data_IF_865824996094
#
_entry.id   IF_865824996094
#
_cell.length_a   1.000
_cell.length_b   1.000
_cell.length_c   1.000
_cell.angle_alpha   90.00
_cell.angle_beta   90.00
_cell.angle_gamma   90.00
#
_symmetry.space_group_name_H-M   'P 1'
#
loop_
_entity.id
_entity.type
_entity.pdbx_description
1 polymer ?
#
# COMPACT_ATOMS: atom_id res chain seq x y z
N UNK A 1 -2.27 25.67 -32.47
CA UNK A 1 -2.63 26.91 -31.33
C UNK A 1 -2.85 25.92 -30.06
N UNK A 2 -1.62 26.37 -29.09
CA UNK A 2 -1.11 25.60 -28.41
C UNK A 2 -1.84 25.95 -27.01
N UNK A 3 -2.16 25.38 -25.61
CA UNK A 3 -2.64 25.96 -24.63
C UNK A 3 -2.34 24.79 -23.63
N UNK A 4 -1.79 25.31 -22.80
CA UNK A 4 -1.33 24.66 -21.35
C UNK A 4 -2.84 25.36 -20.55
N UNK A 5 -2.84 24.15 -19.64
CA UNK A 5 -3.67 24.37 -18.36
C UNK A 5 -2.70 24.98 -17.51
N UNK A 6 -3.97 25.68 -16.58
CA UNK A 6 -3.47 26.46 -15.31
C UNK A 6 -3.13 26.02 -14.14
N UNK A 7 -2.22 26.21 -13.44
CA UNK A 7 -1.65 25.72 -12.00
C UNK A 7 -2.52 26.51 -10.85
N UNK A 8 -2.62 25.74 -9.85
CA UNK A 8 -3.10 25.81 -8.13
C UNK A 8 -4.79 25.80 -8.10
N UNK A 9 -5.12 25.24 -7.40
CA UNK A 9 -5.61 25.01 -6.03
C UNK A 9 -5.33 24.34 -4.92
N UNK A 10 -4.55 24.97 -4.27
CA UNK A 10 -5.02 24.38 -2.68
C UNK A 10 -4.80 25.50 -1.73
N UNK A 11 -5.88 26.80 -1.31
CA UNK A 11 -5.37 27.37 -0.30
C UNK A 11 -5.99 26.33 0.96
N UNK A 12 -5.63 26.40 1.52
CA UNK A 12 -6.22 26.10 3.78
C UNK A 12 -5.76 27.28 4.04
N UNK A 13 -6.79 27.91 5.17
CA UNK A 13 -6.34 29.25 5.47
C UNK A 13 -5.92 28.60 7.53
N UNK A 14 -5.32 28.94 7.89
CA UNK A 14 -4.55 29.26 9.32
C UNK A 14 -4.90 31.07 9.88
N UNK A 15 -5.67 30.77 10.63
CA UNK A 15 -5.96 32.47 11.15
C UNK A 15 -4.62 32.30 12.36
N UNK A 16 -4.18 33.75 11.56
CA UNK A 16 -2.89 34.35 12.78
C UNK A 16 -3.67 35.37 14.29
N UNK A 17 -4.06 34.91 15.29
CA UNK A 17 -4.60 35.75 15.97
C UNK A 17 -2.91 36.58 16.64
N UNK A 18 -2.92 38.07 17.07
CA UNK A 18 -2.25 39.01 17.29
C UNK A 18 -1.88 39.10 18.65
N UNK A 19 -1.03 39.60 19.04
CA UNK A 19 -0.62 40.48 20.26
C UNK A 19 -0.60 40.52 21.72
N UNK A 20 -0.31 40.93 22.48
CA UNK A 20 0.95 42.14 22.35
C UNK A 20 2.27 41.65 23.31
N UNK A 21 3.41 42.21 23.25
CA UNK A 21 4.63 42.35 24.00
C UNK A 21 5.16 43.10 25.21
N UNK A 22 5.42 42.75 26.09
CA UNK A 22 6.48 43.61 26.75
C UNK A 22 8.04 42.54 27.50
N UNK A 23 8.66 43.41 27.39
CA UNK A 23 9.82 43.79 27.99
C UNK A 23 11.45 42.68 27.86
N UNK A 24 11.91 43.36 27.61
CA UNK A 24 13.43 42.74 27.87
C UNK A 24 14.41 43.90 28.92
N UNK A 25 14.95 43.56 29.49
CA UNK A 25 16.18 44.41 30.24
C UNK A 25 17.02 43.47 31.52
N UNK A 26 18.03 43.73 30.89
CA UNK A 26 19.67 43.30 31.81
C UNK A 26 19.14 43.14 33.05
N UNK A 27 20.10 42.20 33.69
CA UNK A 27 21.03 41.88 35.10
C UNK A 27 22.64 41.02 34.42
N UNK A 28 23.89 42.02 33.80
CA UNK A 28 24.78 41.53 34.62
C UNK A 28 25.05 41.88 35.64
N UNK A 29 25.69 40.77 36.64
CA UNK A 29 27.09 41.31 37.06
C UNK A 29 27.39 40.45 38.51
N UNK A 30 28.91 40.01 38.77
CA UNK A 30 29.62 39.51 39.28
C UNK A 30 29.62 38.27 39.83
N UNK A 31 30.58 37.56 38.95
CA UNK A 31 31.76 36.68 39.32
C UNK A 31 32.18 36.99 40.57
N UNK A 32 32.27 35.65 41.58
CA UNK A 32 33.03 36.18 43.17
C UNK A 32 33.36 34.53 42.76
N UNK A 33 35.04 34.08 42.70
CA UNK A 33 35.68 32.86 42.70
C UNK A 33 35.86 32.49 44.18
N UNK A 34 35.68 31.59 44.95
CA UNK A 34 36.60 31.06 45.60
C UNK A 34 36.04 29.54 46.06
N UNK A 35 37.39 28.98 45.58
CA UNK A 35 37.51 27.37 45.97
C UNK A 35 36.46 25.92 45.83
N UNK A 36 36.71 25.00 44.95
CA UNK A 36 37.01 23.47 45.36
C UNK A 36 37.05 23.10 44.17
N UNK A 37 38.33 21.83 44.18
CA UNK A 37 38.19 21.15 43.23
C UNK A 37 37.67 19.83 43.48
N UNK A 38 36.38 20.15 42.18
CA UNK A 38 36.00 18.22 41.98
C UNK A 38 35.71 18.63 40.02
N UNK A 39 37.00 17.73 39.72
CA UNK A 39 36.80 17.17 38.89
C UNK A 39 35.49 16.06 38.68
N UNK A 40 34.64 16.61 37.99
CA UNK A 40 33.69 15.43 38.11
C UNK A 40 33.77 14.86 37.00
N UNK A 41 33.86 12.90 37.13
CA UNK A 41 34.11 11.69 36.19
C UNK A 41 33.47 13.12 34.87
N UNK A 42 34.61 12.80 33.49
CA UNK A 42 34.10 13.56 32.51
C UNK A 42 33.00 12.04 32.18
N UNK A 43 31.64 11.99 32.32
CA UNK A 43 30.98 11.55 31.53
C UNK A 43 31.10 11.53 30.49
N UNK A 44 32.12 10.43 29.83
CA UNK A 44 32.04 10.02 28.43
C UNK A 44 30.35 10.02 28.48
N UNK A 45 29.70 10.78 27.78
CA UNK A 45 28.80 10.82 26.55
C UNK A 45 29.54 9.97 25.51
N UNK A 46 29.45 8.77 25.70
CA UNK A 46 29.33 7.98 24.22
C UNK A 46 28.36 8.19 24.13
N UNK A 47 28.10 8.84 22.91
CA UNK A 47 27.52 9.03 21.68
C UNK A 47 27.21 7.23 21.91
N UNK A 48 25.89 7.28 22.06
CA UNK A 48 25.41 5.48 22.02
C UNK A 48 25.42 5.69 20.62
N UNK A 49 26.49 5.04 19.99
CA UNK A 49 26.19 4.85 17.98
C UNK A 49 24.96 3.54 18.19
N UNK A 50 23.84 4.31 18.41
CA UNK A 50 22.10 3.72 18.24
C UNK A 50 23.06 2.94 16.61
N UNK A 51 23.15 2.35 16.57
CA UNK A 51 23.83 1.79 15.09
C UNK A 51 22.28 0.90 14.72
N UNK A 52 21.44 1.24 13.38
CA UNK A 52 20.16 0.38 12.59
C UNK A 52 20.83 -0.78 12.30
N UNK A 53 19.90 -1.91 12.90
CA UNK A 53 19.90 -3.10 12.99
C UNK A 53 19.19 -3.42 11.78
N UNK A 54 19.42 -4.27 10.98
CA UNK A 54 18.60 -4.95 9.75
C UNK A 54 18.10 -6.16 10.14
N UNK A 55 17.26 -6.58 9.64
CA UNK A 55 16.25 -7.69 10.25
C UNK A 55 15.55 -8.05 8.73
N UNK A 56 15.18 -9.16 8.27
CA UNK A 56 14.62 -9.95 7.06
C UNK A 56 13.64 -11.18 7.54
N UNK A 57 12.44 -11.07 6.89
CA UNK A 57 11.46 -11.84 7.11
C UNK A 57 10.96 -12.58 5.87
N UNK A 58 10.93 -13.54 5.44
CA UNK A 58 10.58 -14.42 4.68
C UNK A 58 8.93 -15.47 4.50
N UNK A 59 8.00 -15.56 4.15
CA UNK A 59 6.64 -15.48 4.76
C UNK A 59 6.37 -15.95 3.01
N UNK A 60 5.48 -17.25 2.84
CA UNK A 60 4.55 -17.35 1.74
C UNK A 60 2.77 -16.90 2.21
N UNK A 61 2.43 -16.28 1.38
CA UNK A 61 1.31 -15.43 1.05
C UNK A 61 0.52 -14.91 0.04
N UNK A 62 0.02 -14.70 -0.04
CA UNK A 62 -1.02 -14.56 -1.78
C UNK A 62 -0.55 -15.33 -2.42
N UNK A 63 -0.24 -16.70 -2.56
CA UNK A 63 0.09 -17.80 -3.38
C UNK A 63 1.39 -17.71 -4.24
N UNK A 64 2.13 -16.31 -3.62
CA UNK A 64 3.85 -16.07 -3.93
C UNK A 64 4.68 -15.60 -2.53
N UNK A 65 5.90 -16.28 -2.55
CA UNK A 65 7.10 -15.41 -1.64
C UNK A 65 6.93 -13.94 -1.13
N UNK A 66 6.20 -13.78 -0.19
CA UNK A 66 6.79 -12.51 0.58
C UNK A 66 8.17 -12.55 1.17
N UNK A 67 8.86 -11.04 0.88
CA UNK A 67 10.45 -10.89 1.38
C UNK A 67 10.41 -9.79 1.89
N UNK A 68 10.11 -9.28 3.22
CA UNK A 68 10.60 -8.14 4.19
C UNK A 68 11.66 -7.68 4.82
N UNK A 69 12.39 -6.44 4.45
CA UNK A 69 13.62 -6.53 4.90
C UNK A 69 13.56 -5.10 5.70
N UNK A 70 13.81 -4.50 7.09
CA UNK A 70 14.04 -3.28 6.92
C UNK A 70 14.99 -3.10 8.10
N UNK A 71 15.62 -1.44 8.37
CA UNK A 71 16.44 -1.19 9.56
C UNK A 71 15.90 -0.84 10.47
N UNK A 72 16.05 -1.03 11.73
CA UNK A 72 15.85 -0.38 12.99
C UNK A 72 16.08 -0.10 14.11
N UNK A 73 15.75 0.51 15.05
CA UNK A 73 16.97 0.86 16.17
C UNK A 73 17.33 -0.66 17.10
N UNK A 74 16.38 -1.65 17.04
CA UNK A 74 16.59 -2.83 17.71
C UNK A 74 15.93 -3.50 16.76
N UNK A 75 17.09 -5.07 17.00
CA UNK A 75 16.49 -6.34 16.60
C UNK A 75 14.93 -6.62 16.65
N UNK A 76 14.63 -6.33 18.03
CA UNK A 76 13.39 -6.75 18.56
C UNK A 76 12.70 -5.50 17.49
N UNK A 77 12.16 -4.35 17.54
CA UNK A 77 11.87 -3.64 16.78
C UNK A 77 11.77 -4.15 15.74
N UNK A 78 12.83 -4.17 15.07
CA UNK A 78 12.56 -4.64 13.81
C UNK A 78 11.57 -5.92 13.21
N UNK A 79 11.89 -6.83 13.84
CA UNK A 79 10.91 -7.82 13.79
C UNK A 79 9.27 -7.51 13.57
N UNK A 80 9.10 -6.55 14.88
CA UNK A 80 7.31 -6.46 15.64
C UNK A 80 6.98 -5.67 14.43
N UNK A 81 8.05 -4.22 13.96
CA UNK A 81 7.50 -3.98 12.16
C UNK A 81 7.13 -4.69 11.62
N UNK A 82 8.32 -5.47 11.08
CA UNK A 82 7.88 -7.35 9.77
C UNK A 82 6.33 -8.54 10.35
N UNK A 83 6.32 -8.50 11.70
CA UNK A 83 5.04 -8.59 12.00
C UNK A 83 3.85 -8.11 11.46
N UNK A 84 3.75 -7.06 12.30
CA UNK A 84 2.93 -5.71 11.75
C UNK A 84 2.78 -5.46 9.88
N UNK A 85 3.85 -5.40 9.44
CA UNK A 85 3.76 -5.21 8.05
C UNK A 85 2.94 -6.47 7.36
N UNK A 86 3.48 -7.74 8.17
CA UNK A 86 2.97 -8.95 7.37
C UNK A 86 1.29 -8.88 7.73
N UNK A 87 0.98 -9.12 9.24
CA UNK A 87 -0.63 -9.12 9.19
C UNK A 87 -1.42 -7.80 8.06
N UNK A 88 -0.90 -6.71 7.97
CA UNK A 88 -1.50 -5.74 6.90
C UNK A 88 -1.70 -7.07 5.91
N UNK A 89 -1.15 -7.55 5.41
CA UNK A 89 -0.88 -8.14 3.65
C UNK A 89 -1.61 -9.30 4.44
N UNK A 90 -2.03 -9.92 5.48
CA UNK A 90 -2.67 -11.23 5.39
C UNK A 90 -4.36 -10.88 5.49
N UNK A 91 -4.18 -9.82 6.03
CA UNK A 91 -5.78 -8.89 6.37
C UNK A 91 -5.96 -8.41 5.02
N UNK A 92 -5.63 -7.70 3.88
CA UNK A 92 -5.63 -7.22 2.85
C UNK A 92 -5.78 -8.80 1.79
N UNK A 93 -5.16 -10.25 2.16
CA UNK A 93 -5.27 -11.21 1.43
C UNK A 93 -7.01 -12.17 2.05
N UNK A 94 -7.10 -11.30 3.07
CA UNK A 94 -8.21 -12.10 3.30
C UNK A 94 -9.75 -11.16 3.15
N UNK A 95 -9.57 -10.08 2.41
CA UNK A 95 -10.48 -9.00 1.60
C UNK A 95 -10.34 -9.27 0.56
N UNK A 96 -9.16 -9.36 0.22
CA UNK A 96 -9.46 -9.44 -1.40
C UNK A 96 -9.18 -10.49 -2.09
N UNK A 97 -8.63 -11.75 -1.85
CA UNK A 97 -8.26 -12.90 -2.48
C UNK A 97 -9.83 -13.50 -3.14
N UNK A 98 -9.34 -13.42 -4.58
CA UNK A 98 -10.31 -14.43 -5.39
C UNK A 98 -9.98 -16.38 -5.61
N UNK A 99 -8.98 -16.57 -4.53
CA UNK A 99 -8.64 -17.75 -4.88
C UNK A 99 -9.26 -18.54 -3.43
N UNK A 100 -9.65 -16.95 -2.50
CA UNK A 100 -10.46 -18.05 -1.23
C UNK A 100 -11.82 -17.75 -1.27
N UNK A 101 -12.42 -18.33 -0.83
CA UNK A 101 -14.63 -18.53 -0.59
C UNK A 101 -14.90 -17.84 0.35
N UNK A 102 -14.14 -17.49 1.19
CA UNK A 102 -14.12 -16.89 2.55
C UNK A 102 -13.65 -16.00 2.17
N UNK A 103 -13.32 -15.36 1.32
CA UNK A 103 -12.73 -13.82 1.63
C UNK A 103 -13.96 -12.36 1.07
N UNK A 104 -13.86 -11.39 1.41
CA UNK A 104 -14.43 -10.56 0.80
C UNK A 104 -15.34 -9.91 -0.02
N UNK A 105 -14.24 -10.29 -0.81
CA UNK A 105 -14.45 -9.85 -2.62
C UNK A 105 -15.03 -11.06 -3.51
N UNK A 106 -14.60 -12.27 -2.89
CA UNK A 106 -15.05 -13.56 -3.43
C UNK A 106 -16.79 -14.00 -2.94
N UNK A 107 -17.04 -13.16 -1.69
CA UNK A 107 -18.37 -13.58 -0.61
C UNK A 107 -19.13 -12.31 -2.11
N UNK A 108 -18.76 -11.00 -2.06
CA UNK A 108 -19.24 -10.02 -2.99
C UNK A 108 -19.68 -11.03 -4.38
N UNK A 109 -18.63 -11.38 -5.19
CA UNK A 109 -18.51 -11.69 -6.07
C UNK A 109 -19.60 -13.23 -6.90
N UNK A 110 -19.83 -13.91 -5.30
CA UNK A 110 -20.57 -15.01 -5.44
C UNK A 110 -22.18 -14.55 -4.83
N UNK A 111 -22.49 -12.89 -4.34
CA UNK A 111 -23.73 -12.48 -3.99
C UNK A 111 -24.62 -12.71 -5.08
N UNK A 112 -26.59 -12.54 -4.51
CA UNK A 112 -27.58 -12.47 -5.61
C UNK A 112 -27.09 -11.52 -6.64
N UNK A 113 -27.94 -11.48 -8.03
CA UNK A 113 -27.78 -10.58 -8.86
C UNK A 113 -28.98 -9.28 -8.42
N UNK A 114 -29.02 -8.23 -8.66
CA UNK A 114 -30.06 -6.90 -8.07
C UNK A 114 -30.49 -7.31 -7.15
N UNK A 115 -29.08 -7.75 -5.77
CA UNK A 115 -29.37 -7.19 -4.49
C UNK A 115 -28.14 -6.69 -3.79
N UNK A 116 -28.30 -5.45 -3.22
CA UNK A 116 -27.41 -4.88 -3.16
C UNK A 116 -26.64 -5.23 -1.69
N UNK A 117 -25.37 -6.05 -1.61
CA UNK A 117 -24.76 -6.22 -0.75
C UNK A 117 -23.81 -5.47 0.38
N UNK A 118 -24.10 -5.01 1.44
CA UNK A 118 -22.96 -3.97 2.46
C UNK A 118 -21.74 -5.18 2.54
N UNK A 119 -20.42 -4.38 2.13
CA UNK A 119 -19.27 -4.46 1.96
C UNK A 119 -18.40 -3.33 2.96
N UNK A 120 -17.18 -3.98 3.30
CA UNK A 120 -16.35 -3.18 4.58
C UNK A 120 -15.96 -1.85 3.95
N UNK A 121 -16.04 -0.58 4.69
CA UNK A 121 -15.23 0.74 4.00
C UNK A 121 -14.31 0.56 3.13
N UNK A 122 -13.10 -0.57 3.63
CA UNK A 122 -11.94 -0.52 2.90
C UNK A 122 -12.18 -1.14 1.49
N UNK A 123 -13.01 -2.61 2.32
CA UNK A 123 -13.27 -3.00 0.18
C UNK A 123 -13.70 -2.27 -0.72
N UNK A 124 -14.81 -1.74 -0.22
CA UNK A 124 -15.91 -0.35 -0.89
C UNK A 124 -14.75 1.05 -1.77
N UNK A 125 -13.57 0.83 -0.78
CA UNK A 125 -12.56 1.67 -1.57
C UNK A 125 -11.78 1.58 -2.27
N UNK A 126 -11.07 0.21 -2.06
CA UNK A 126 -10.30 -0.36 -2.75
C UNK A 126 -10.96 -0.76 -4.25
N UNK A 127 -11.89 -0.86 -4.31
CA UNK A 127 -13.32 -1.19 -5.60
C UNK A 127 -13.08 -0.11 -6.58
N UNK A 128 -13.88 1.10 -5.32
CA UNK A 128 -14.14 2.65 -6.01
C UNK A 128 -12.51 3.01 -6.84
N UNK A 129 -11.55 3.05 -6.06
CA UNK A 129 -10.52 3.16 -6.78
C UNK A 129 -10.22 2.69 -7.85
N UNK A 130 -10.05 1.14 -7.74
CA UNK A 130 -9.80 0.37 -8.99
C UNK A 130 -10.98 0.65 -10.20
N UNK A 131 -12.06 0.90 -9.90
CA UNK A 131 -12.75 1.75 -11.20
C UNK A 131 -12.66 3.12 -11.36
N UNK A 132 -11.85 4.05 -10.83
CA UNK A 132 -11.59 4.66 -10.85
C UNK A 132 -10.30 4.94 -12.23
N UNK A 133 -9.23 4.02 -11.93
CA UNK A 133 -8.39 3.56 -12.60
C UNK A 133 -8.99 3.38 -13.76
N UNK A 134 -9.78 2.50 -14.40
CA UNK A 134 -10.09 1.50 -15.47
C UNK A 134 -11.08 3.09 -16.26
N UNK A 135 -11.34 4.18 -15.21
CA UNK A 135 -12.09 5.26 -16.40
C UNK A 135 -10.60 5.85 -16.64
N UNK A 136 -9.83 6.22 -15.79
CA UNK A 136 -8.58 6.78 -16.20
C UNK A 136 -7.66 6.09 -17.45
N UNK A 137 -7.73 5.06 -17.59
CA UNK A 137 -7.11 4.32 -18.72
C UNK A 137 -7.87 3.84 -20.24
N UNK A 138 -9.24 4.51 -19.66
CA UNK A 138 -10.58 4.15 -21.06
C UNK A 138 -10.48 2.90 -21.14
N UNK A 139 -10.69 1.67 -20.57
CA UNK A 139 -11.00 0.73 -20.08
C UNK A 139 -10.01 -0.20 -20.27
N UNK A 140 -8.52 0.26 -20.27
CA UNK A 140 -7.30 -0.79 -20.69
C UNK A 140 -7.04 -1.15 -19.57
N UNK A 141 -6.92 -0.63 -18.55
CA UNK A 141 -7.18 -1.81 -17.30
C UNK A 141 -8.98 -1.96 -16.62
N UNK A 142 -9.40 -2.83 -16.53
CA UNK A 142 -10.52 -3.45 -15.90
C UNK A 142 -10.95 -3.71 -14.94
N UNK A 143 -10.81 -4.13 -13.43
CA UNK A 143 -11.39 -4.88 -12.16
C UNK A 143 -12.09 -5.94 -12.50
N UNK A 144 -12.99 -6.03 -13.63
CA UNK A 144 -14.41 -6.26 -13.42
C UNK A 144 -14.06 -7.30 -14.95
N UNK A 145 -13.11 -8.19 -14.74
CA UNK A 145 -12.52 -9.10 -15.60
C UNK A 145 -12.56 -10.57 -15.44
N UNK A 146 -13.05 -10.90 -14.19
CA UNK A 146 -12.95 -12.45 -13.85
C UNK A 146 -13.76 -13.26 -14.67
N UNK A 147 -14.87 -13.12 -15.70
CA UNK A 147 -15.25 -14.10 -15.95
C UNK A 147 -14.48 -14.37 -17.35
N UNK A 148 -13.34 -13.57 -18.00
CA UNK A 148 -12.76 -13.32 -19.17
C UNK A 148 -11.18 -14.01 -18.85
N UNK A 149 -11.20 -13.69 -17.06
CA UNK A 149 -10.10 -14.94 -16.52
C UNK A 149 -10.24 -15.83 -16.74
N UNK A 150 -11.42 -16.13 -15.84
CA UNK A 150 -12.12 -17.99 -15.96
C UNK A 150 -12.08 -18.48 -17.48
N UNK A 151 -12.63 -17.60 -18.72
CA UNK A 151 -12.82 -18.39 -19.75
C UNK A 151 -11.72 -18.44 -20.40
N UNK A 152 -10.02 -18.24 -20.53
CA UNK A 152 -8.81 -18.23 -20.91
C UNK A 152 -8.59 -18.79 -19.61
N UNK A 153 -8.78 -19.64 -19.09
CA UNK A 153 -8.16 -20.11 -17.69
C UNK A 153 -6.60 -20.07 -17.13
N UNK A 154 -6.86 -18.38 -16.88
CA UNK A 154 -5.55 -18.05 -16.76
C UNK A 154 -4.84 -18.43 -15.35
N UNK A 155 -5.61 -19.09 -14.65
CA UNK A 155 -5.54 -19.36 -13.24
C UNK A 155 -5.10 -21.18 -13.15
N UNK A 156 -5.24 -21.68 -14.21
CA UNK A 156 -5.13 -23.36 -14.97
C UNK A 156 -4.12 -23.31 -15.77
N UNK A 157 -3.05 -22.62 -16.16
CA UNK A 157 -2.13 -22.80 -17.35
C UNK A 157 -2.81 -22.17 -18.87
N UNK A 158 -3.60 -21.58 -19.08
CA UNK A 158 -4.16 -20.93 -20.22
C UNK A 158 -4.68 -21.70 -21.32
N UNK A 159 -5.97 -21.27 -21.66
CA UNK A 159 -6.22 -21.89 -23.08
C UNK A 159 -7.24 -20.83 -23.79
N UNK A 160 -7.00 -21.09 -25.15
CA UNK A 160 -8.09 -20.33 -25.99
C UNK A 160 -9.34 -20.73 -25.68
N UNK A 161 -10.45 -20.05 -25.81
CA UNK A 161 -11.90 -19.85 -25.43
C UNK A 161 -12.18 -20.24 -26.47
N UNK A 162 -13.05 -20.66 -27.01
CA UNK A 162 -14.06 -20.96 -28.44
C UNK A 162 -14.93 -19.48 -28.74
N UNK A 163 -15.15 -19.02 -29.79
CA UNK A 163 -15.99 -17.44 -29.70
C UNK A 163 -16.77 -17.20 -29.36
N UNK A 164 -18.07 -17.87 -28.81
CA UNK A 164 -19.40 -18.17 -27.89
C UNK A 164 -18.71 -18.06 -26.69
N UNK A 165 -17.94 -18.28 -25.89
CA UNK A 165 -17.23 -18.49 -24.32
C UNK A 165 -16.62 -17.06 -24.11
N UNK A 166 -15.81 -16.81 -25.29
CA UNK A 166 -15.20 -15.35 -25.34
C UNK A 166 -16.55 -14.71 -25.21
N UNK A 167 -17.31 -14.36 -26.02
CA UNK A 167 -18.50 -13.73 -26.39
C UNK A 167 -19.23 -13.66 -25.07
N UNK A 168 -20.06 -14.40 -24.31
CA UNK A 168 -20.37 -14.64 -23.67
C UNK A 168 -19.91 -14.29 -22.28
N UNK A 169 -18.54 -14.42 -22.26
CA UNK A 169 -17.83 -13.79 -20.80
C UNK A 169 -17.65 -12.53 -20.91
N UNK A 170 -17.46 -11.86 -22.04
CA UNK A 170 -17.03 -10.58 -22.32
C UNK A 170 -18.21 -9.46 -22.12
N UNK A 171 -19.43 -10.50 -22.38
CA UNK A 171 -20.96 -9.42 -22.06
C UNK A 171 -21.28 -9.47 -20.87
N UNK A 172 -20.79 -10.24 -19.49
CA UNK A 172 -20.34 -10.33 -18.05
C UNK A 172 -19.67 -9.95 -17.41
N UNK A 173 -18.34 -8.96 -18.80
CA UNK A 173 -17.13 -8.25 -17.69
C UNK A 173 -17.44 -6.47 -17.29
N UNK A 174 -16.42 -5.85 -16.90
CA UNK A 174 -16.83 -4.56 -16.75
C UNK A 174 -17.60 -3.66 -15.88
N UNK A 175 -17.69 -2.48 -15.37
CA UNK A 175 -18.09 -1.94 -14.85
C UNK A 175 -20.00 -1.47 -14.93
N UNK A 176 -19.88 -1.52 -16.40
CA UNK A 176 -21.38 -1.95 -16.84
C UNK A 176 -21.98 -3.03 -15.81
N UNK A 177 -21.64 -3.89 -15.37
CA UNK A 177 -22.25 -4.77 -14.56
C UNK A 177 -22.19 -5.33 -13.07
N UNK A 178 -22.04 -3.35 -12.70
CA UNK A 178 -21.73 -3.56 -11.08
C UNK A 178 -22.61 -2.13 -10.78
N UNK A 179 -23.47 -1.79 -9.77
CA UNK A 179 -23.92 -0.71 -9.35
C UNK A 179 -23.18 -0.60 -7.92
N UNK A 180 -22.52 0.82 -7.95
CA UNK A 180 -21.95 1.10 -6.03
C UNK A 180 -22.88 2.18 -5.66
N UNK A 181 -23.81 1.81 -4.78
CA UNK A 181 -25.02 2.38 -3.91
C UNK A 181 -24.83 2.62 -2.60
N UNK A 182 -24.91 3.60 -2.00
CA UNK A 182 -25.48 3.77 0.00
C UNK A 182 -25.16 2.77 0.57
N UNK A 183 -26.10 1.85 0.32
CA UNK A 183 -26.11 0.23 0.75
C UNK A 183 -25.66 -0.52 0.63
N UNK A 184 -24.80 -0.37 -0.10
CA UNK A 184 -23.69 -1.61 -0.80
C UNK A 184 -22.84 -1.74 -2.10
N UNK A 185 -22.76 -3.07 -2.76
CA UNK A 185 -22.31 -2.80 -4.29
C UNK A 185 -23.39 -4.12 -4.72
N UNK A 186 -23.59 -3.80 -5.98
CA UNK A 186 -24.86 -5.11 -6.30
C UNK A 186 -24.51 -5.26 -7.85
N UNK A 187 -24.57 -6.45 -8.15
CA UNK A 187 -23.97 -6.90 -8.92
C UNK A 187 -25.74 -7.05 -10.07
N UNK A 188 -24.98 -7.06 -11.19
CA UNK A 188 -26.10 -6.45 -12.27
C UNK A 188 -25.87 -7.75 -13.49
N UNK A 189 -25.37 -8.99 -13.08
CA UNK A 189 -25.27 -9.70 -14.24
C UNK A 189 -24.34 -11.19 -13.61
N UNK A 190 -25.05 -12.47 -13.73
CA UNK A 190 -25.11 -13.59 -13.01
C UNK A 190 -23.75 -13.94 -13.10
N UNK A 191 -22.99 -13.88 -13.88
CA UNK A 191 -21.71 -14.33 -14.08
C UNK A 191 -20.48 -13.04 -13.76
N UNK A 192 -20.75 -11.95 -13.59
CA UNK A 192 -19.82 -10.90 -13.19
C UNK A 192 -19.22 -11.09 -11.86
N UNK A 193 -17.92 -10.75 -11.56
CA UNK A 193 -16.61 -10.53 -10.88
C UNK A 193 -15.67 -9.42 -11.33
N UNK A 194 -15.30 -9.23 -9.86
CA UNK A 194 -14.14 -8.21 -9.55
C UNK A 194 -12.95 -9.32 -9.75
N UNK A 195 -11.70 -9.36 -10.48
CA UNK A 195 -10.64 -10.08 -10.35
C UNK A 195 -9.15 -8.71 -9.58
N UNK A 196 -8.74 -9.46 -8.44
CA UNK A 196 -8.08 -8.72 -7.95
C UNK A 196 -6.17 -8.40 -8.42
N UNK A 197 -5.96 -9.41 -9.05
CA UNK A 197 -4.56 -9.61 -9.50
C UNK A 197 -3.97 -8.82 -10.12
N UNK A 198 -4.73 -7.80 -10.43
CA UNK A 198 -3.73 -6.66 -10.85
C UNK A 198 -3.76 -5.71 -10.15
N UNK A 199 -4.08 -5.83 -8.94
CA UNK A 199 -4.23 -4.69 -7.66
C UNK A 199 -4.05 -5.11 -6.50
N UNK A 200 -4.46 -6.13 -5.93
CA UNK A 200 -4.29 -6.61 -4.52
C UNK A 200 -3.47 -6.57 -3.89
N UNK A 201 -1.98 -6.81 -4.60
CA UNK A 201 -0.87 -6.71 -4.38
C UNK A 201 -0.17 -5.69 -4.11
N UNK A 202 -1.09 -4.67 -4.94
CA UNK A 202 0.02 -3.27 -4.39
C UNK A 202 -1.14 -2.53 -3.48
N UNK A 203 -2.48 -3.07 -3.18
CA UNK A 203 -3.25 -2.33 -1.90
C UNK A 203 -2.43 -3.34 -0.94
N UNK A 204 -2.26 -4.34 -0.94
CA UNK A 204 -1.24 -4.80 0.35
C UNK A 204 -0.31 -4.46 0.81
N UNK A 205 0.56 -3.94 -0.36
CA UNK A 205 1.61 -3.43 0.11
C UNK A 205 1.69 -1.95 0.82
N UNK A 206 0.65 -1.10 0.38
CA UNK A 206 0.35 -0.30 0.75
C UNK A 206 -0.34 0.35 2.38
N UNK A 207 -1.10 -0.90 2.25
CA UNK A 207 -1.73 -1.51 3.32
C UNK A 207 -0.24 -1.56 4.79
N UNK A 208 1.10 -2.52 4.17
CA UNK A 208 1.88 -2.83 5.24
C UNK A 208 2.24 -1.67 5.50
N UNK A 209 2.76 -0.33 4.23
CA UNK A 209 3.63 0.70 4.75
C UNK A 209 2.60 1.28 5.78
N UNK A 210 1.65 1.67 5.77
CA UNK A 210 0.46 2.22 6.47
C UNK A 210 0.80 1.73 8.05
N UNK A 211 0.85 0.44 7.96
CA UNK A 211 0.78 -0.19 9.47
C UNK A 211 1.46 -0.38 9.95
N UNK A 212 3.11 0.68 9.44
CA UNK A 212 4.63 0.35 10.29
C UNK A 212 4.95 2.34 10.10
N UNK A 213 4.47 3.04 9.54
CA UNK A 213 4.48 4.64 9.38
C UNK A 213 5.12 5.15 10.12
N UNK A 214 4.63 4.97 11.18
CA UNK A 214 4.52 5.69 12.86
C UNK A 214 5.22 4.93 13.77
N UNK A 215 6.21 3.52 12.80
CA UNK A 215 7.41 3.06 13.61
C UNK A 215 8.76 3.31 13.55
N UNK A 216 9.67 3.51 13.84
CA UNK A 216 11.13 3.61 14.02
C UNK A 216 11.56 2.90 13.09
N UNK A 217 11.87 2.98 11.62
CA UNK A 217 12.56 2.50 10.64
C UNK A 217 13.87 3.20 10.25
N UNK A 218 14.12 3.20 9.57
CA UNK A 218 14.99 3.68 8.39
C UNK A 218 14.99 3.52 7.02
N UNK A 219 15.06 2.48 6.62
CA UNK A 219 15.19 1.93 5.14
C UNK A 219 14.05 0.27 5.09
N UNK A 220 13.27 0.36 4.57
CA UNK A 220 12.27 -0.71 4.13
C UNK A 220 12.37 -1.05 2.67
N UNK A 221 12.09 -2.71 2.40
CA UNK A 221 12.58 -3.28 1.32
C UNK A 221 10.88 -4.59 1.34
N UNK A 222 9.58 -4.23 0.73
CA UNK A 222 9.10 -4.97 0.62
C UNK A 222 8.77 -5.82 -0.71
N UNK A 223 8.76 -7.36 -0.94
CA UNK A 223 8.81 -8.23 -2.12
C UNK A 223 7.96 -9.15 -1.51
N UNK A 224 7.17 -8.70 -3.06
CA UNK A 224 6.04 -9.78 -3.16
C UNK A 224 5.73 -10.02 -4.18
N UNK A 225 6.54 -11.31 -4.00
CA UNK A 225 6.20 -11.52 -5.77
C UNK A 225 7.07 -11.25 -7.04
N UNK A 226 7.66 -10.20 -6.83
CA UNK A 226 8.60 -9.50 -7.86
C UNK A 226 7.61 -7.74 -7.56
N UNK A 227 6.67 -7.76 -7.00
CA UNK A 227 6.21 -6.59 -6.75
C UNK A 227 6.64 -6.26 -5.80
N UNK A 228 7.36 -4.54 -5.93
CA UNK A 228 8.43 -4.10 -4.80
C UNK A 228 7.83 -2.71 -4.37
N UNK A 229 8.15 -2.27 -2.79
CA UNK A 229 7.74 -1.57 -2.12
C UNK A 229 9.27 -0.76 -1.58
N UNK A 230 9.43 0.30 -1.76
CA UNK A 230 10.58 0.42 -1.13
C UNK A 230 10.77 2.18 -0.69
N UNK A 231 11.23 2.10 0.89
CA UNK A 231 10.71 3.31 1.83
C UNK A 231 11.87 3.53 2.21
N UNK A 232 12.90 4.83 2.71
CA UNK A 232 14.04 5.01 2.74
C UNK A 232 14.01 6.68 3.26
N UNK A 233 14.52 7.10 4.68
CA UNK A 233 14.21 8.75 4.89
C UNK A 233 15.33 9.68 4.16
N UNK A 234 16.35 8.97 3.67
CA UNK A 234 17.10 9.65 3.01
C UNK A 234 18.25 8.61 1.61
N UNK A 235 18.35 8.98 0.88
CA UNK A 235 19.02 8.39 0.11
C UNK A 235 18.26 7.87 -1.55
N UNK A 236 18.52 7.48 -2.42
CA UNK A 236 17.98 6.72 -3.76
C UNK A 236 17.82 5.38 -3.38
N UNK A 237 17.09 4.68 -3.89
CA UNK A 237 16.87 3.48 -3.69
C UNK A 237 17.49 2.44 -5.33
N UNK A 238 18.27 2.10 -5.71
CA UNK A 238 18.79 1.53 -6.88
C UNK A 238 18.03 0.11 -6.83
N UNK A 239 16.78 0.18 -8.34
CA UNK A 239 16.75 -1.25 -8.41
C UNK A 239 17.00 -1.55 -10.32
N UNK A 240 17.25 -2.86 -9.72
CA UNK A 240 17.15 -3.54 -11.50
C UNK A 240 15.66 -3.64 -12.27
N UNK A 241 15.47 -3.93 -13.35
CA UNK A 241 14.24 -3.88 -13.86
C UNK A 241 14.53 -5.46 -14.66
N UNK A 242 13.85 -6.55 -15.03
CA UNK A 242 14.20 -7.62 -15.79
C UNK A 242 14.15 -7.52 -16.56
N UNK A 243 14.94 -8.13 -17.96
CA UNK A 243 14.61 -7.11 -19.18
C UNK A 243 13.88 -8.56 -19.57
N UNK A 244 12.70 -8.14 -20.46
CA UNK A 244 11.82 -9.20 -20.60
C UNK A 244 12.07 -10.34 -21.39
N UNK A 245 12.55 -10.71 -22.06
CA UNK A 245 13.49 -11.33 -22.89
C UNK A 245 14.35 -12.45 -22.54
N UNK A 246 15.02 -11.72 -21.35
CA UNK A 246 16.68 -12.28 -20.49
C UNK A 246 16.01 -11.98 -19.01
N UNK A 247 15.05 -12.88 -18.49
CA UNK A 247 15.22 -12.31 -17.13
C UNK A 247 16.10 -12.77 -16.14
N UNK A 248 17.29 -13.29 -16.63
CA UNK A 248 18.03 -13.99 -16.03
C UNK A 248 19.49 -12.74 -15.76
N UNK A 249 19.01 -11.80 -16.97
CA UNK A 249 19.92 -10.61 -16.59
C UNK A 249 19.20 -9.36 -16.27
N UNK A 250 19.52 -8.68 -15.03
CA UNK A 250 18.32 -7.31 -14.84
C UNK A 250 19.42 -6.29 -15.65
N UNK A 251 18.59 -5.50 -15.86
CA UNK A 251 19.21 -4.04 -16.69
C UNK A 251 18.95 -2.88 -15.74
#
# INVERSE_FOLDING_TARGET
MISRPPENLFRANHRLALLPPFLALLAFCLWTALGSTREGPRGAHAAESGGWERVERRVAVMGTWLRISLEAPTRAEGLAACERALRAIEEAEARLSTWRDDSELAQLNAAPVDEPIEVSPLLRAELERACEWSRETSGAFDPALAPLVAAWSLRTGGDQPSATEFESARDACGLRCWAFEPSGVRRLHERAGFEEGAFGKGASLDAALEAIEELSWRSLSIDLGGQLLEARHAGLVRRLVAHPDDRGTPV
#
